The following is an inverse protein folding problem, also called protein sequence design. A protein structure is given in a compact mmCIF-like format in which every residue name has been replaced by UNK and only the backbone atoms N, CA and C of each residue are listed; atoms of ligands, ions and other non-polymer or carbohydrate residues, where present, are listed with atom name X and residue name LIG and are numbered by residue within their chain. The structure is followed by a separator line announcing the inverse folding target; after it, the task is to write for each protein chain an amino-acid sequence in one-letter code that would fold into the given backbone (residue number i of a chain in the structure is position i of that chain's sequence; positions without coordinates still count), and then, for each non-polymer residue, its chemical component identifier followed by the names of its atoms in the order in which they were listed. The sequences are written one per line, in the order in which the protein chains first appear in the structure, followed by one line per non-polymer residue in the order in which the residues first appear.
data_IF_125754569741
#
_entry.id   IF_125754569741
#
_cell.length_a   1.000
_cell.length_b   1.000
_cell.length_c   1.000
_cell.angle_alpha   90.00
_cell.angle_beta   90.00
_cell.angle_gamma   90.00
#
_symmetry.space_group_name_H-M   'P 1'
#
loop_
_entity.id
_entity.type
_entity.pdbx_description
1 polymer ?
#
# COMPACT_ATOMS: atom_id res chain seq x y z
N UNK A 1 -16.16 -22.12 -3.93
CA UNK A 1 -15.30 -21.98 -5.03
C UNK A 1 -14.26 -22.66 -4.04
N UNK A 2 -13.06 -23.75 -3.97
CA UNK A 2 -11.74 -23.47 -3.67
C UNK A 2 -10.96 -22.83 -4.10
N UNK A 3 -9.48 -22.57 -3.31
CA UNK A 3 -8.88 -21.90 -3.65
C UNK A 3 -8.08 -22.36 -5.14
N UNK A 4 -7.91 -23.36 -5.22
CA UNK A 4 -7.91 -24.48 -6.53
C UNK A 4 -8.38 -23.49 -7.69
N UNK A 5 -9.76 -23.42 -7.39
CA UNK A 5 -10.58 -23.32 -8.51
C UNK A 5 -10.81 -21.82 -8.83
N UNK A 6 -10.33 -21.20 -8.09
CA UNK A 6 -10.13 -19.69 -8.00
C UNK A 6 -8.90 -19.07 -8.97
N UNK A 7 -7.80 -19.90 -8.30
CA UNK A 7 -6.88 -19.67 -9.07
C UNK A 7 -7.13 -19.87 -10.92
N UNK A 8 -7.14 -21.36 -10.85
CA UNK A 8 -7.46 -21.53 -12.19
C UNK A 8 -7.99 -20.67 -13.28
N UNK A 9 -9.02 -19.81 -12.70
CA UNK A 9 -10.35 -19.12 -13.20
C UNK A 9 -9.74 -17.30 -13.36
N UNK A 10 -8.89 -17.28 -12.54
CA UNK A 10 -8.23 -15.96 -12.43
C UNK A 10 -7.39 -15.56 -13.92
N UNK A 11 -7.34 -13.99 -14.05
CA UNK A 11 -6.96 -13.41 -15.36
C UNK A 11 -5.65 -12.94 -15.04
N UNK A 12 -4.48 -12.85 -15.83
CA UNK A 12 -3.18 -12.43 -15.79
C UNK A 12 -3.12 -11.46 -14.25
N UNK A 13 -4.23 -9.91 -14.47
CA UNK A 13 -4.34 -9.18 -13.27
C UNK A 13 -4.05 -9.94 -11.61
N UNK A 14 -5.29 -10.75 -11.86
CA UNK A 14 -5.59 -11.68 -10.79
C UNK A 14 -4.64 -12.56 -10.38
N UNK A 15 -4.02 -12.92 -11.46
CA UNK A 15 -2.65 -13.75 -10.92
C UNK A 15 -1.69 -13.28 -10.24
N UNK A 16 -1.03 -12.33 -10.97
CA UNK A 16 -0.20 -11.32 -10.14
C UNK A 16 -0.65 -10.61 -9.34
N UNK A 17 -1.40 -10.34 -8.97
CA UNK A 17 -2.14 -9.87 -7.67
C UNK A 17 -2.37 -10.81 -6.61
N UNK A 18 -2.38 -11.95 -6.50
CA UNK A 18 -2.62 -13.18 -5.50
C UNK A 18 -1.53 -13.97 -5.22
N UNK A 19 -0.42 -13.74 -6.26
CA UNK A 19 1.07 -14.17 -5.82
C UNK A 19 1.59 -12.67 -4.96
N UNK A 20 1.59 -11.67 -5.05
CA UNK A 20 1.88 -10.57 -4.46
C UNK A 20 1.37 -10.51 -2.96
N UNK A 21 -0.01 -10.57 -3.22
CA UNK A 21 -0.67 -10.59 -1.91
C UNK A 21 0.09 -11.54 -1.08
N UNK A 22 0.12 -13.18 -1.32
CA UNK A 22 1.10 -13.94 -0.65
C UNK A 22 2.36 -13.37 -0.49
N UNK A 23 2.72 -13.15 -0.82
CA UNK A 23 4.56 -12.84 -0.62
C UNK A 23 4.60 -11.68 0.12
N UNK A 24 3.35 -10.24 -0.11
CA UNK A 24 3.20 -8.97 1.22
C UNK A 24 3.09 -9.48 2.28
N UNK A 25 1.89 -10.73 2.56
CA UNK A 25 2.11 -11.39 4.12
C UNK A 25 3.43 -11.66 4.41
N UNK A 26 4.31 -12.20 3.73
CA UNK A 26 5.53 -12.85 4.29
C UNK A 26 7.23 -12.04 4.19
N UNK A 27 6.65 -10.30 3.73
CA UNK A 27 7.43 -9.77 3.96
C UNK A 27 8.22 -9.55 4.85
N UNK A 28 7.76 -9.17 5.93
CA UNK A 28 8.37 -9.01 7.30
C UNK A 28 9.06 -10.19 7.38
N UNK A 29 9.39 -11.54 6.99
CA UNK A 29 10.28 -12.86 7.31
C UNK A 29 11.60 -12.40 6.51
N UNK A 30 11.77 -11.15 5.35
CA UNK A 30 12.87 -10.72 4.56
C UNK A 30 13.21 -9.40 5.55
N UNK A 31 12.59 -8.94 6.48
CA UNK A 31 13.37 -7.94 6.92
C UNK A 31 12.98 -6.85 6.31
N UNK A 32 11.91 -6.96 5.42
CA UNK A 32 10.78 -5.97 4.30
C UNK A 32 10.17 -5.16 5.49
N UNK A 33 10.05 -3.90 4.95
CA UNK A 33 8.73 -2.75 5.42
C UNK A 33 7.63 -3.32 4.71
N UNK A 34 6.26 -2.88 4.87
CA UNK A 34 5.22 -3.21 4.13
C UNK A 34 5.12 -2.59 3.17
N UNK A 35 6.22 -1.42 3.07
CA UNK A 35 6.38 -0.90 1.66
C UNK A 35 7.22 -1.26 0.66
N UNK A 36 8.07 -2.36 1.11
CA UNK A 36 8.37 -3.26 -0.12
C UNK A 36 8.15 -3.58 -1.22
N UNK A 37 6.95 -4.08 -1.95
CA UNK A 37 6.21 -4.49 -2.96
C UNK A 37 5.46 -3.26 -3.58
N UNK A 38 5.44 -2.20 -2.87
CA UNK A 38 4.21 -1.09 -3.66
C UNK A 38 5.10 -0.84 -4.90
N UNK A 39 5.81 -0.90 -5.44
CA UNK A 39 6.45 -0.60 -7.21
C UNK A 39 5.56 -1.78 -7.71
N UNK A 40 5.56 -3.23 -7.37
CA UNK A 40 5.07 -3.91 -8.23
C UNK A 40 3.71 -3.79 -8.21
N UNK A 41 3.05 -3.67 -6.96
CA UNK A 41 1.47 -2.90 -6.34
C UNK A 41 1.02 -1.65 -7.85
N UNK A 42 2.17 -1.00 -7.71
CA UNK A 42 1.83 0.51 -8.96
C UNK A 42 1.80 -0.69 -10.25
N UNK A 43 2.86 -0.96 -10.94
CA UNK A 43 2.61 -1.88 -12.17
C UNK A 43 1.17 -2.08 -12.52
N UNK A 44 0.60 -3.09 -11.57
CA UNK A 44 -0.73 -3.31 -11.87
C UNK A 44 -1.50 -2.20 -11.68
N UNK A 45 -1.85 -1.29 -11.10
CA UNK A 45 -3.12 -0.42 -10.66
C UNK A 45 -2.87 0.54 -12.06
N UNK A 46 -1.48 0.65 -12.65
CA UNK A 46 -1.57 1.19 -13.91
C UNK A 46 -1.64 1.12 -15.34
N UNK A 47 -1.70 -0.31 -14.76
CA UNK A 47 -1.86 -0.91 -16.06
C UNK A 47 -3.29 -1.20 -17.08
N UNK A 48 -3.64 0.01 -16.55
CA UNK A 48 -5.19 0.29 -16.99
C UNK A 48 -5.27 1.77 -18.10
N UNK A 49 -4.31 2.39 -17.92
CA UNK A 49 -4.14 3.13 -19.14
C UNK A 49 -3.67 4.71 -19.00
N UNK A 50 -2.33 4.89 -18.51
CA UNK A 50 -1.59 6.24 -18.75
C UNK A 50 0.01 5.59 -18.58
N UNK A 51 0.96 5.12 -19.64
CA UNK A 51 2.05 4.52 -19.53
C UNK A 51 3.16 5.38 -18.67
N UNK A 52 3.63 6.16 -17.92
CA UNK A 52 4.63 6.27 -17.01
C UNK A 52 5.28 6.11 -15.86
N UNK A 53 4.56 4.82 -15.30
CA UNK A 53 5.15 3.91 -14.55
C UNK A 53 6.28 3.08 -15.39
N UNK A 54 6.91 2.52 -14.40
CA UNK A 54 8.02 1.45 -14.12
C UNK A 54 7.30 0.08 -14.93
N UNK A 55 7.83 -0.53 -15.90
CA UNK A 55 7.47 -2.01 -16.50
C UNK A 55 7.76 -2.98 -15.34
N UNK A 56 6.78 -4.28 -14.84
CA UNK A 56 6.88 -4.78 -14.37
C UNK A 56 8.09 -5.57 -13.63
N UNK A 57 8.78 -5.69 -14.95
CA UNK A 57 10.32 -6.45 -14.73
C UNK A 57 11.48 -5.82 -14.18
N UNK A 58 11.37 -4.28 -14.43
CA UNK A 58 11.96 -3.46 -13.73
C UNK A 58 11.77 -3.26 -12.08
N UNK A 59 10.34 -2.94 -11.69
CA UNK A 59 10.17 -2.74 -10.70
C UNK A 59 9.86 -4.33 -9.42
N UNK A 60 9.93 -5.61 -10.39
CA UNK A 60 10.68 -6.87 -10.01
C UNK A 60 12.28 -6.67 -9.07
N UNK A 61 12.45 -6.18 -10.56
CA UNK A 61 14.24 -6.46 -10.05
C UNK A 61 14.92 -5.00 -8.83
N UNK A 62 14.59 -4.25 -8.80
CA UNK A 62 14.22 -3.26 -7.83
C UNK A 62 13.72 -3.56 -6.41
N UNK A 63 12.59 -4.40 -6.26
CA UNK A 63 12.14 -5.50 -5.40
C UNK A 63 13.49 -6.30 -4.62
N UNK A 64 13.86 -7.47 -5.63
CA UNK A 64 14.91 -8.31 -5.30
C UNK A 64 15.91 -7.68 -5.08
N UNK A 65 16.34 -6.68 -5.48
CA UNK A 65 17.54 -5.98 -4.51
C UNK A 65 17.28 -5.28 -3.46
N UNK A 66 16.14 -5.03 -3.40
CA UNK A 66 15.64 -4.18 -1.18
C UNK A 66 15.73 -5.37 -1.21
N UNK A 67 15.11 -6.54 -1.48
CA UNK A 67 14.90 -7.89 -0.22
C UNK A 67 16.01 -8.61 -0.15
N UNK A 68 16.97 -8.51 -0.88
CA UNK A 68 18.47 -9.51 -1.40
C UNK A 68 18.86 -10.28 0.03
N UNK A 69 18.83 -9.05 1.03
CA UNK A 69 19.55 -9.53 2.47
C UNK A 69 20.78 -10.08 2.48
N UNK A 70 21.63 -10.39 3.44
CA UNK A 70 22.48 -11.39 3.69
C UNK A 70 21.87 -12.65 3.80
N UNK A 71 22.65 -13.39 2.59
CA UNK A 71 22.54 -14.94 2.75
C UNK A 71 22.87 -15.41 3.79
N UNK A 72 22.36 -15.23 5.26
CA UNK A 72 22.85 -15.74 6.43
C UNK A 72 22.84 -16.64 6.33
N UNK A 73 24.02 -18.19 6.62
CA UNK A 73 24.14 -19.63 7.00
C UNK A 73 23.02 -19.59 8.68
N UNK A 74 22.20 -20.57 8.28
CA UNK A 74 21.07 -20.82 9.38
C UNK A 74 20.11 -20.07 9.70
N UNK A 75 19.16 -19.54 8.32
CA UNK A 75 18.72 -18.77 8.13
C UNK A 75 16.81 -20.07 8.25
N UNK A 76 15.86 -19.41 8.94
CA UNK A 76 14.82 -19.67 8.82
C UNK A 76 13.75 -20.30 7.74
N UNK A 77 13.42 -22.04 7.94
CA UNK A 77 12.70 -21.92 6.58
C UNK A 77 11.22 -21.33 6.28
N UNK A 78 10.58 -21.20 6.90
CA UNK A 78 9.71 -19.93 7.00
C UNK A 78 10.71 -18.74 5.27
N UNK A 79 11.17 -17.92 6.28
CA UNK A 79 12.37 -16.79 5.68
C UNK A 79 13.02 -17.43 4.50
N UNK A 80 13.23 -18.86 3.97
CA UNK A 80 14.12 -19.54 2.55
C UNK A 80 12.48 -19.51 2.11
N UNK A 81 11.59 -19.99 2.40
CA UNK A 81 10.42 -20.36 1.45
C UNK A 81 10.18 -18.92 0.68
N UNK A 82 9.52 -17.76 1.99
CA UNK A 82 9.32 -16.33 1.50
C UNK A 82 10.64 -15.99 -0.09
N UNK A 83 12.04 -15.80 0.28
CA UNK A 83 12.69 -15.91 -0.59
C UNK A 83 13.04 -16.36 -1.74
N UNK A 84 12.49 -17.53 -1.84
CA UNK A 84 12.09 -18.64 -2.80
C UNK A 84 10.86 -18.26 -3.49
N UNK A 85 9.72 -18.02 -2.53
CA UNK A 85 8.63 -17.02 -3.67
C UNK A 85 8.80 -15.61 -4.90
N UNK A 86 9.82 -14.86 -3.65
CA UNK A 86 10.39 -13.71 -4.59
C UNK A 86 11.33 -13.93 -5.53
N UNK A 87 11.93 -15.03 -5.56
CA UNK A 87 13.01 -15.63 -6.19
C UNK A 87 12.25 -15.96 -7.81
N UNK A 88 11.24 -16.55 -7.65
CA UNK A 88 10.67 -17.17 -8.53
C UNK A 88 9.08 -16.59 -9.00
N UNK A 89 9.62 -15.37 -9.01
CA UNK A 89 8.54 -14.51 -8.89
C UNK A 89 8.80 -14.11 -10.90
N UNK A 90 8.00 -14.29 -12.22
CA UNK A 90 8.37 -14.02 -13.30
C UNK A 90 8.64 -12.88 -13.80
N UNK A 91 9.56 -12.84 -14.45
CA UNK A 91 9.99 -11.32 -15.07
C UNK A 91 9.08 -10.73 -16.40
N UNK A 92 8.60 -11.47 -16.94
CA UNK A 92 7.20 -11.59 -17.78
C UNK A 92 5.92 -11.56 -17.16
N UNK A 93 5.24 -10.70 -17.33
CA UNK A 93 3.73 -10.81 -16.64
C UNK A 93 2.75 -11.46 -17.42
N UNK A 94 2.81 -12.69 -17.96
CA UNK A 94 2.36 -13.47 -18.47
C UNK A 94 1.21 -14.71 -17.88
N UNK A 95 0.11 -14.47 -18.63
CA UNK A 95 -1.01 -15.65 -17.75
C UNK A 95 -0.34 -16.83 -17.04
N UNK A 96 0.38 -17.67 -18.14
CA UNK A 96 0.53 -19.27 -17.87
C UNK A 96 1.95 -19.13 -16.51
N UNK A 97 2.71 -18.15 -16.91
CA UNK A 97 3.86 -18.08 -15.71
C UNK A 97 3.84 -17.50 -14.74
N UNK A 98 2.44 -16.90 -14.69
CA UNK A 98 1.92 -16.27 -13.38
C UNK A 98 1.15 -17.17 -12.74
N UNK A 99 0.60 -18.04 -13.42
CA UNK A 99 -0.38 -19.30 -12.77
C UNK A 99 0.52 -19.83 -12.09
N UNK A 100 1.25 -20.51 -12.61
CA UNK A 100 2.50 -21.23 -11.62
C UNK A 100 2.89 -21.16 -10.46
N UNK A 101 2.93 -19.39 -10.75
CA UNK A 101 3.81 -18.61 -9.73
C UNK A 101 3.03 -18.22 -8.49
N UNK A 102 1.45 -18.09 -9.03
CA UNK A 102 0.60 -17.65 -7.78
C UNK A 102 0.41 -19.16 -7.37
N UNK A 103 0.22 -20.61 -7.89
CA UNK A 103 0.04 -21.82 -7.16
C UNK A 103 0.86 -21.80 -6.27
N UNK A 104 2.56 -22.39 -6.93
CA UNK A 104 2.86 -21.81 -5.99
C UNK A 104 3.40 -21.25 -4.65
N UNK A 105 3.01 -19.80 -5.03
CA UNK A 105 3.43 -18.79 -3.66
C UNK A 105 2.00 -19.25 -2.72
N UNK A 106 0.51 -19.46 -3.29
CA UNK A 106 -0.49 -19.69 -2.49
C UNK A 106 0.24 -21.15 -1.58
N UNK A 107 0.52 -21.92 -1.92
CA UNK A 107 1.39 -23.20 -1.23
C UNK A 107 2.15 -22.67 -0.03
N UNK A 108 3.50 -22.34 -0.43
CA UNK A 108 4.47 -21.98 0.15
C UNK A 108 4.06 -20.51 1.12
N UNK A 109 2.81 -19.91 1.10
CA UNK A 109 2.19 -18.96 2.16
C UNK A 109 1.55 -20.00 3.05
N UNK A 110 0.76 -21.06 2.72
CA UNK A 110 0.14 -21.80 3.74
C UNK A 110 1.89 -22.69 5.00
N UNK A 111 2.41 -23.26 3.91
CA UNK A 111 3.42 -23.75 5.04
C UNK A 111 4.02 -23.12 5.81
N UNK A 112 4.34 -21.49 5.13
CA UNK A 112 4.78 -20.80 6.31
C UNK A 112 3.94 -20.37 7.43
N UNK A 113 2.41 -20.04 6.83
CA UNK A 113 2.14 -20.15 8.30
C UNK A 113 1.95 -21.16 9.09
N UNK A 114 2.06 -22.39 8.54
CA UNK A 114 1.68 -23.58 9.18
C UNK A 114 3.16 -23.46 9.87
N UNK A 115 4.44 -23.66 9.67
CA UNK A 115 5.62 -22.95 10.26
C UNK A 115 5.75 -22.13 11.90
N UNK A 116 5.15 -20.73 11.29
CA UNK A 116 4.72 -20.06 12.43
C UNK A 116 3.34 -20.44 13.38
N UNK A 117 3.01 -21.43 13.28
CA UNK A 117 1.73 -21.50 14.19
C UNK A 117 2.49 -22.36 15.47
N UNK A 118 1.94 -21.40 16.69
CA UNK A 118 2.58 -22.69 17.92
C UNK A 118 2.14 -23.88 17.66
N UNK A 119 3.03 -24.70 18.34
CA UNK A 119 2.67 -26.30 18.26
C UNK A 119 1.72 -26.61 19.06
N UNK A 120 0.46 -26.59 18.21
CA UNK A 120 -0.14 -27.97 18.76
C UNK A 120 -0.41 -28.88 18.08
N UNK A 121 0.12 -29.69 19.17
CA UNK A 121 0.33 -31.35 18.68
C UNK A 121 0.35 -32.12 17.77
N UNK A 122 1.89 -31.74 17.31
CA UNK A 122 1.81 -32.24 16.17
C UNK A 122 1.00 -33.50 15.16
N UNK A 123 0.66 -32.49 14.25
CA UNK A 123 -0.54 -32.92 13.33
C UNK A 123 0.98 -32.90 12.34
N UNK A 124 0.42 -34.30 11.25
CA UNK A 124 1.28 -34.61 10.38
C UNK A 124 1.87 -33.73 9.56
N UNK A 125 2.71 -33.01 8.93
CA UNK A 125 3.84 -32.03 7.88
C UNK A 125 2.94 -32.72 6.63
N UNK A 126 1.62 -33.05 6.24
CA UNK A 126 1.01 -33.10 5.52
C UNK A 126 0.71 -31.94 4.18
N UNK A 127 0.75 -31.62 2.75
CA UNK A 127 0.20 -30.58 2.36
C UNK A 127 -1.23 -30.00 2.93
N UNK A 128 -1.27 -28.34 3.36
CA UNK A 128 -2.62 -28.12 3.16
C UNK A 128 -3.54 -28.27 2.23
N UNK A 129 -4.56 -28.95 2.73
CA UNK A 129 -5.60 -29.31 1.24
C UNK A 129 -6.21 -27.75 1.25
N UNK A 130 -6.20 -27.70 -0.29
CA UNK A 130 -6.41 -26.05 -0.52
C UNK A 130 -7.99 -26.33 -1.70
N UNK A 131 -8.53 -27.51 -2.00
CA UNK A 131 -9.74 -28.14 -2.07
C UNK A 131 -11.02 -28.39 -0.93
N UNK A 132 -10.43 -28.45 0.17
CA UNK A 132 -11.44 -28.93 1.46
C UNK A 132 -11.86 -27.46 1.89
N UNK A 133 -12.51 -27.42 2.92
CA UNK A 133 -12.35 -26.08 3.88
C UNK A 133 -11.81 -26.18 5.00
N UNK A 134 -11.76 -25.55 6.21
CA UNK A 134 -10.90 -25.27 7.22
C UNK A 134 -11.04 -25.93 8.14
N UNK A 135 -11.88 -27.07 8.31
CA UNK A 135 -12.08 -27.97 9.27
C UNK A 135 -10.74 -28.57 9.88
N UNK A 136 -10.44 -28.64 10.86
CA UNK A 136 -8.99 -29.58 11.15
C UNK A 136 -7.88 -28.86 11.19
N UNK A 137 -7.84 -27.31 10.37
CA UNK A 137 -6.25 -26.51 9.83
C UNK A 137 -6.10 -25.69 11.50
N UNK A 138 -4.92 -25.92 11.44
CA UNK A 138 -4.24 -25.25 12.69
C UNK A 138 -4.87 -23.20 12.52
N UNK A 139 -4.92 -22.59 13.27
CA UNK A 139 -5.66 -21.30 13.12
C UNK A 139 -5.42 -20.44 12.05
N UNK A 140 -3.56 -20.19 12.46
CA UNK A 140 -3.26 -19.39 11.36
C UNK A 140 -3.53 -20.21 9.67
N UNK A 141 -3.21 -21.23 9.39
CA UNK A 141 -3.39 -21.72 8.31
C UNK A 141 -4.88 -21.70 7.87
N UNK A 142 -5.88 -21.71 8.67
CA UNK A 142 -7.38 -21.52 8.40
C UNK A 142 -7.45 -19.84 8.42
N UNK A 143 -6.83 -19.06 8.72
CA UNK A 143 -7.02 -17.84 8.85
C UNK A 143 -6.54 -17.28 7.18
N UNK A 144 -5.35 -17.89 6.79
CA UNK A 144 -4.32 -17.05 5.80
C UNK A 144 -5.22 -18.41 4.41
N UNK A 145 -6.17 -19.26 4.44
CA UNK A 145 -6.46 -20.01 3.03
C UNK A 145 -7.80 -19.18 3.24
N UNK A 146 -8.52 -18.73 3.87
CA UNK A 146 -9.60 -17.99 3.72
C UNK A 146 -9.11 -16.47 2.97
N UNK A 147 -7.69 -16.19 3.76
CA UNK A 147 -7.74 -14.69 3.51
C UNK A 147 -7.32 -15.08 1.59
N UNK A 148 -6.44 -15.77 1.36
CA UNK A 148 -6.01 -16.38 0.02
C UNK A 148 -7.26 -16.48 -0.98
N UNK A 149 -8.43 -17.06 -0.57
CA UNK A 149 -9.54 -17.23 -1.39
C UNK A 149 -10.23 -16.24 -1.26
N UNK A 150 -10.55 -15.10 -0.03
CA UNK A 150 -11.04 -13.65 -0.33
C UNK A 150 -10.11 -12.60 -1.33
N UNK A 151 -9.14 -12.25 -1.37
CA UNK A 151 -8.21 -11.88 -2.25
C UNK A 151 -8.87 -12.02 -3.51
N UNK A 152 -8.58 -13.26 -4.40
CA UNK A 152 -9.32 -14.20 -5.72
C UNK A 152 -10.41 -13.81 -5.75
N UNK A 153 -11.33 -13.84 -4.85
CA UNK A 153 -12.83 -13.29 -4.95
C UNK A 153 -13.11 -12.03 -4.94
N UNK A 154 -12.61 -11.05 -4.17
CA UNK A 154 -12.04 -9.77 -4.68
C UNK A 154 -12.17 -9.47 -6.01
N UNK A 155 -10.75 -9.93 -6.36
CA UNK A 155 -10.13 -9.45 -7.52
C UNK A 155 -11.12 -10.22 -9.04
N UNK A 156 -11.57 -11.26 -8.96
CA UNK A 156 -12.87 -12.03 -9.56
C UNK A 156 -13.75 -10.69 -10.10
N UNK A 157 -14.41 -10.23 -8.39
CA UNK A 157 -15.54 -9.38 -8.92
C UNK A 157 -14.67 -7.99 -9.21
N UNK A 158 -13.36 -7.69 -9.67
CA UNK A 158 -13.14 -6.76 -10.35
C UNK A 158 -12.24 -6.89 -11.82
N UNK A 159 -13.27 -7.91 -12.32
CA UNK A 159 -12.64 -8.74 -13.60
C UNK A 159 -12.71 -6.90 -15.00
N UNK A 160 -11.80 -7.55 -16.01
CA UNK A 160 -11.41 -6.56 -17.01
C UNK A 160 -12.36 -5.15 -17.39
N UNK A 161 -13.93 -5.50 -16.93
CA UNK A 161 -14.26 -4.13 -16.98
C UNK A 161 -14.94 -3.65 -15.32
N UNK A 162 -13.72 -3.62 -14.43
CA UNK A 162 -14.38 -2.97 -13.37
C UNK A 162 -14.19 -1.04 -13.57
N UNK A 163 -15.12 -1.04 -14.27
CA UNK A 163 -15.20 0.63 -13.88
C UNK A 163 -16.43 0.67 -12.47
N UNK A 164 -15.30 1.45 -11.86
CA UNK A 164 -15.85 2.11 -10.72
C UNK A 164 -16.93 1.41 -11.17
N UNK A 165 -18.30 1.40 -9.34
CA UNK A 165 -19.44 1.73 -9.27
C UNK A 165 -18.94 3.79 -8.86
N UNK A 166 -19.55 4.43 -9.91
CA UNK A 166 -19.35 5.68 -9.85
C UNK A 166 -19.89 5.83 -8.53
N UNK A 167 -18.37 6.67 -7.65
CA UNK A 167 -18.86 7.30 -5.88
C UNK A 167 -19.81 8.22 -6.37
N UNK A 168 -20.86 7.84 -6.15
CA UNK A 168 -21.87 8.44 -6.19
C UNK A 168 -21.48 10.56 -5.48
N UNK A 169 -21.37 11.14 -5.90
CA UNK A 169 -21.04 12.41 -5.41
C UNK A 169 -21.48 12.29 -3.75
N UNK A 170 -20.61 12.57 -2.99
CA UNK A 170 -20.74 12.44 -1.86
C UNK A 170 -21.32 14.11 -1.43
N UNK A 171 -22.82 14.30 -1.53
CA UNK A 171 -23.53 15.82 -1.49
C UNK A 171 -23.41 15.98 0.26
N UNK A 172 -22.05 16.23 1.09
CA UNK A 172 -22.17 17.23 1.71
C UNK A 172 -23.25 17.74 2.33
N UNK A 173 -24.31 17.30 3.33
CA UNK A 173 -25.18 18.14 4.36
C UNK A 173 -23.70 19.09 4.85
N UNK A 174 -24.42 20.23 5.35
CA UNK A 174 -23.35 21.41 5.60
C UNK A 174 -22.27 21.24 6.99
N UNK A 175 -21.00 21.57 6.69
CA UNK A 175 -19.95 21.52 7.77
C UNK A 175 -20.54 21.59 9.12
N UNK A 176 -19.98 20.41 9.84
CA UNK A 176 -19.67 20.79 11.52
C UNK A 176 -18.09 20.58 11.23
N UNK A 177 -17.41 21.21 11.46
CA UNK A 177 -15.52 21.25 11.87
C UNK A 177 -15.35 20.48 13.04
N UNK A 178 -14.51 19.69 13.17
CA UNK A 178 -14.30 19.04 14.64
C UNK A 178 -13.64 17.74 14.07
N UNK A 179 -12.92 17.19 13.39
CA UNK A 179 -12.14 16.16 14.30
C UNK A 179 -10.50 16.10 12.93
N UNK A 180 -10.17 16.84 12.92
CA UNK A 180 -8.50 17.20 12.09
C UNK A 180 -7.30 17.34 13.33
N UNK A 181 -7.27 16.38 14.32
CA UNK A 181 -6.05 16.64 14.95
C UNK A 181 -5.86 15.39 15.81
N UNK A 182 -5.00 14.41 14.99
CA UNK A 182 -4.10 13.76 16.06
C UNK A 182 -3.19 12.79 14.83
N UNK A 183 -2.09 12.76 15.07
CA UNK A 183 -0.84 12.33 14.68
C UNK A 183 0.18 12.18 13.31
N UNK A 184 0.68 13.39 13.58
CA UNK A 184 2.21 12.77 13.17
C UNK A 184 3.26 13.68 14.15
N UNK A 185 4.32 13.05 14.14
CA UNK A 185 5.49 12.82 15.40
C UNK A 185 6.71 13.56 15.41
N UNK A 186 7.54 12.86 17.01
CA UNK A 186 8.57 13.11 17.42
C UNK A 186 9.01 14.47 18.59
N UNK A 187 9.16 14.30 19.44
CA UNK A 187 9.84 15.07 20.10
C UNK A 187 11.06 15.68 19.70
N UNK A 188 12.34 15.83 21.47
CA UNK A 188 12.10 16.00 22.80
C UNK A 188 12.68 17.27 22.59
N UNK A 189 12.77 17.90 24.20
CA UNK A 189 13.44 19.37 24.66
C UNK A 189 13.15 19.81 25.67
N UNK A 190 13.55 19.75 26.74
CA UNK A 190 13.32 19.86 28.24
C UNK A 190 13.74 21.62 28.32
N UNK A 191 12.13 22.52 29.09
CA UNK A 191 12.44 23.36 30.42
C UNK A 191 12.89 24.54 29.86
N UNK A 192 12.07 25.36 30.51
CA UNK A 192 12.21 26.78 31.19
C UNK A 192 12.30 27.76 30.28
N UNK A 193 11.86 29.20 30.39
CA UNK A 193 11.06 29.85 31.37
C UNK A 193 10.94 31.18 30.69
N UNK A 194 9.54 31.92 31.53
CA UNK A 194 9.22 33.00 31.50
C UNK A 194 9.29 34.22 30.46
N UNK A 195 8.28 34.96 30.46
CA UNK A 195 7.97 36.13 30.05
C UNK A 195 8.10 37.44 29.82
N UNK A 196 8.10 38.27 28.81
CA UNK A 196 7.88 39.64 28.98
C UNK A 196 7.59 40.20 27.73
N UNK A 197 6.05 40.46 27.50
CA UNK A 197 6.14 42.04 26.86
C UNK A 197 6.67 42.45 25.76
N UNK A 198 6.49 43.07 24.73
CA UNK A 198 6.01 44.39 24.04
C UNK A 198 7.94 45.20 23.40
N UNK A 199 7.50 44.91 21.75
CA UNK A 199 8.00 46.13 21.48
C UNK A 199 7.87 45.62 19.61
N UNK A 200 7.13 46.38 18.96
CA UNK A 200 7.07 46.85 17.34
C UNK A 200 7.28 48.36 17.69
N UNK A 201 8.11 48.50 15.79
CA UNK A 201 8.97 48.31 14.97
C UNK A 201 10.34 49.17 14.69
N UNK A 202 10.94 49.04 13.47
CA UNK A 202 10.34 50.21 12.95
C UNK A 202 10.50 49.56 11.13
N UNK A 203 9.62 50.48 10.33
CA UNK A 203 8.52 50.83 9.04
C UNK A 203 9.71 51.46 8.22
N UNK A 204 10.50 50.77 7.58
CA UNK A 204 11.24 51.59 6.19
C UNK A 204 10.04 52.05 5.18
N UNK A 205 10.01 53.63 5.05
CA UNK A 205 9.30 54.12 4.47
C UNK A 205 10.24 54.27 2.97
N UNK A 206 9.48 54.08 2.02
CA UNK A 206 10.04 54.80 0.58
C UNK A 206 8.95 55.83 0.11
N UNK A 207 9.42 56.78 0.00
CA UNK A 207 8.59 58.16 -0.90
C UNK A 207 8.80 57.90 -2.22
N UNK A 208 7.72 57.94 -3.01
CA UNK A 208 7.97 58.49 -4.01
C UNK A 208 6.82 59.71 -4.76
N UNK A 209 7.21 60.69 -5.10
CA UNK A 209 6.32 61.98 -5.31
C UNK A 209 6.12 61.50 -6.81
N UNK A 210 5.12 62.40 -7.63
CA UNK A 210 4.09 62.99 -7.16
C UNK A 210 3.07 63.05 -8.74
N UNK A 211 1.62 63.38 -8.81
CA UNK A 211 0.89 63.22 -9.01
C UNK A 211 -0.68 62.40 -9.32
N UNK A 212 -1.71 63.73 -8.64
CA UNK A 212 -2.81 63.93 -8.63
C UNK A 212 -3.97 62.77 -8.55
N UNK A 213 -4.95 62.71 -7.74
CA UNK A 213 -6.02 62.14 -7.95
C UNK A 213 -6.47 61.10 -7.55
N UNK A 214 -7.40 61.40 -6.17
CA UNK A 214 -8.38 60.56 -5.60
C UNK A 214 -7.64 59.23 -5.09
N UNK A 215 -7.77 58.89 -3.47
CA UNK A 215 -7.93 58.15 -3.00
C UNK A 215 -8.54 56.57 -3.29
N UNK A 216 -7.41 55.85 -3.99
CA UNK A 216 -7.83 54.30 -3.64
C UNK A 216 -7.44 53.65 -3.13
N UNK A 217 -7.69 53.10 -2.30
CA UNK A 217 -7.48 52.21 -1.65
C UNK A 217 -6.65 50.76 -2.25
N UNK A 218 -5.17 50.56 -2.34
CA UNK A 218 -5.07 49.90 -3.70
C UNK A 218 -4.88 47.99 -3.05
N UNK A 219 -6.10 47.23 -2.86
CA UNK A 219 -6.13 46.05 -2.38
C UNK A 219 -5.38 45.30 -2.88
N UNK A 220 -4.31 45.04 -2.36
CA UNK A 220 -3.47 43.44 -2.67
C UNK A 220 -3.81 42.55 -2.52
N UNK A 221 -4.70 41.79 -3.93
CA UNK A 221 -5.14 41.10 -4.12
C UNK A 221 -4.21 39.63 -4.67
N UNK A 222 -3.70 38.61 -3.23
CA UNK A 222 -3.00 37.56 -3.95
C UNK A 222 -3.72 36.57 -4.32
N UNK A 223 -3.94 35.77 -5.52
CA UNK A 223 -5.01 34.77 -6.08
C UNK A 223 -3.94 33.53 -5.71
N UNK A 224 -4.42 32.69 -5.01
CA UNK A 224 -4.55 31.38 -5.06
C UNK A 224 -5.04 30.36 -6.49
N UNK A 225 -4.42 29.84 -6.94
CA UNK A 225 -4.68 29.59 -8.37
C UNK A 225 -5.39 28.45 -7.97
N UNK A 226 -6.24 27.68 -7.57
CA UNK A 226 -7.11 26.51 -7.13
C UNK A 226 -7.96 26.82 -6.06
N UNK A 227 -8.56 27.76 -5.83
CA UNK A 227 -9.31 28.16 -5.32
C UNK A 227 -9.95 29.56 -4.93
N UNK A 228 -10.85 30.14 -5.57
CA UNK A 228 -11.49 31.82 -6.32
C UNK A 228 -12.12 32.30 -4.87
N UNK A 229 -11.54 32.06 -3.82
CA UNK A 229 -11.98 32.47 -2.10
C UNK A 229 -11.48 33.87 -1.74
N UNK A 230 -12.29 35.12 -2.16
CA UNK A 230 -11.22 36.19 -1.85
C UNK A 230 -11.90 36.41 -0.02
N UNK A 231 -10.71 36.19 1.32
CA UNK A 231 -11.16 37.07 2.25
C UNK A 231 -11.16 38.53 2.81
N UNK A 232 -11.84 38.97 2.94
CA UNK A 232 -11.66 40.29 3.32
C UNK A 232 -11.88 40.16 5.09
N UNK A 233 -11.08 40.78 5.56
CA UNK A 233 -11.06 41.02 7.30
C UNK A 233 -11.16 42.53 6.82
N UNK A 234 -12.13 42.94 8.18
CA UNK A 234 -12.02 44.21 8.43
C UNK A 234 -11.32 44.48 10.24
#
# INVERSE_FOLDING_TARGET
MSLVELIARADTRGLAASGLACLDRCVPLLDGDDEALRPLWATLADASGDASGPDWAEALAQVRDKLAGPGATGEDEAAVLARRMLAAAPAECSGPVLRTWADACSVASLRIHRLLAPAAGAAPEADVPRDAGTEGLPPLVAAELRRQAAVLELLAGHGAAGGRPARRPWRSPRRDAACCARWSPAGPGDGAERRGRRRAPPVTVVRGTSGGGAAVVGEVRRSCAGCGTTASHV
#
